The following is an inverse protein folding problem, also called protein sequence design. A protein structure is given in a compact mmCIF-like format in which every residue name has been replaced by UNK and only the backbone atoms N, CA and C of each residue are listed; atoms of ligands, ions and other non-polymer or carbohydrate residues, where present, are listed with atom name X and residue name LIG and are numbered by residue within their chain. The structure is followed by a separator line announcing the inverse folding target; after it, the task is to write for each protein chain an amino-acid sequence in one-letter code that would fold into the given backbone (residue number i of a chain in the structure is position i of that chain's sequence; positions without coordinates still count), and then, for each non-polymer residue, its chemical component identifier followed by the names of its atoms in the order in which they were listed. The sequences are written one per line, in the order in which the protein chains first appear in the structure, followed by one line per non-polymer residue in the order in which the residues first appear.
data_IF_400838805078
#
_entry.id   IF_400838805078
#
_cell.length_a   1.000
_cell.length_b   1.000
_cell.length_c   1.000
_cell.angle_alpha   90.00
_cell.angle_beta   90.00
_cell.angle_gamma   90.00
#
_symmetry.space_group_name_H-M   'P 1'
#
loop_
_entity.id
_entity.type
_entity.pdbx_description
1 polymer ?
#
# COMPACT_ATOMS: atom_id res chain seq x y z
N UNK A 1 19.88 -13.48 13.01
CA UNK A 1 20.48 -12.90 13.44
C UNK A 1 20.10 -11.26 14.75
N UNK A 2 20.88 -11.10 15.33
CA UNK A 2 21.03 -10.26 16.54
C UNK A 2 20.52 -8.79 16.30
N UNK A 3 20.38 -8.56 14.74
CA UNK A 3 19.99 -7.04 14.64
C UNK A 3 19.09 -7.16 13.74
N UNK A 4 17.66 -6.88 14.41
CA UNK A 4 16.10 -6.88 13.58
C UNK A 4 16.18 -5.72 12.71
N UNK A 5 16.97 -5.03 12.22
CA UNK A 5 16.91 -4.31 11.21
C UNK A 5 16.70 -4.39 9.94
N UNK A 6 16.85 -5.57 9.45
CA UNK A 6 17.10 -5.64 8.04
C UNK A 6 16.07 -6.52 7.49
N UNK A 7 14.99 -7.34 8.43
CA UNK A 7 13.82 -7.94 7.51
C UNK A 7 12.72 -7.25 7.68
N UNK A 8 12.47 -7.01 6.26
CA UNK A 8 11.10 -6.21 6.15
C UNK A 8 9.86 -7.29 6.40
N UNK A 9 9.68 -7.84 6.66
CA UNK A 9 8.97 -9.57 6.56
C UNK A 9 8.62 -9.39 8.26
N UNK A 10 7.17 -9.70 8.65
CA UNK A 10 7.03 -9.79 9.90
C UNK A 10 7.33 -11.48 10.07
N UNK A 11 7.20 -11.73 11.22
CA UNK A 11 7.43 -13.42 12.13
C UNK A 11 6.01 -13.55 12.32
N UNK A 12 5.80 -14.99 11.87
CA UNK A 12 4.69 -15.44 12.05
C UNK A 12 3.74 -15.20 13.19
N UNK A 13 2.14 -14.99 13.26
CA UNK A 13 1.69 -15.07 14.73
C UNK A 13 1.80 -16.19 15.40
N UNK A 14 2.13 -16.25 16.91
CA UNK A 14 2.20 -16.94 17.51
C UNK A 14 1.03 -18.61 17.44
N UNK A 15 -0.23 -18.20 16.70
CA UNK A 15 -0.74 -18.88 16.44
C UNK A 15 -0.07 -20.01 15.21
N UNK A 16 -0.52 -19.38 14.20
CA UNK A 16 0.94 -20.06 13.29
C UNK A 16 2.19 -20.81 13.24
N UNK A 17 2.84 -19.70 14.48
CA UNK A 17 4.04 -20.32 14.90
C UNK A 17 3.92 -21.99 15.40
N UNK A 18 2.78 -22.06 16.29
CA UNK A 18 2.24 -23.01 16.61
C UNK A 18 2.09 -24.59 16.23
N UNK A 19 0.98 -24.19 14.75
CA UNK A 19 0.81 -25.09 13.74
C UNK A 19 1.88 -25.69 12.85
N UNK A 20 3.29 -24.38 13.06
CA UNK A 20 4.09 -25.11 12.16
C UNK A 20 5.26 -25.56 12.92
N UNK A 21 5.48 -25.01 14.61
CA UNK A 21 6.11 -26.16 15.44
C UNK A 21 5.36 -28.07 15.45
N UNK A 22 4.15 -28.09 15.53
CA UNK A 22 2.99 -29.69 15.65
C UNK A 22 4.18 -30.27 14.51
N UNK A 23 3.34 -29.54 13.26
CA UNK A 23 4.02 -30.26 11.84
C UNK A 23 5.17 -30.27 11.98
N UNK A 24 6.34 -29.52 12.39
CA UNK A 24 7.68 -30.30 12.53
C UNK A 24 7.86 -31.50 13.61
N UNK A 25 6.67 -31.37 14.58
CA UNK A 25 7.07 -32.58 15.73
C UNK A 25 6.83 -33.95 14.98
N UNK A 26 5.30 -34.10 14.07
CA UNK A 26 4.79 -34.65 13.11
C UNK A 26 5.75 -35.63 12.46
N UNK A 27 6.52 -34.15 11.52
CA UNK A 27 6.97 -34.37 10.23
C UNK A 27 8.83 -34.49 9.89
N UNK A 28 9.27 -33.91 11.32
CA UNK A 28 10.69 -33.12 10.98
C UNK A 28 10.71 -31.83 9.95
N UNK A 29 11.61 -31.54 9.94
CA UNK A 29 11.87 -30.30 8.79
C UNK A 29 12.43 -30.96 7.70
N UNK A 30 11.02 -30.63 6.79
CA UNK A 30 10.81 -31.35 5.13
C UNK A 30 11.97 -30.63 4.36
N UNK A 31 12.12 -29.08 4.91
CA UNK A 31 12.68 -28.47 4.03
C UNK A 31 13.98 -27.22 4.50
N UNK A 32 15.09 -27.76 4.38
CA UNK A 32 16.21 -26.95 4.78
C UNK A 32 16.17 -25.53 5.14
N UNK A 33 16.32 -25.09 6.05
CA UNK A 33 16.99 -23.26 6.52
C UNK A 33 18.11 -23.36 5.61
N UNK A 34 18.08 -22.21 4.29
CA UNK A 34 19.80 -21.31 3.80
C UNK A 34 19.88 -20.05 5.09
N UNK A 35 21.38 -20.46 5.35
CA UNK A 35 22.37 -19.62 5.86
C UNK A 35 23.70 -19.50 4.97
N UNK A 36 24.01 -18.17 5.48
CA UNK A 36 25.68 -17.79 4.79
C UNK A 36 26.65 -17.74 6.06
N UNK A 37 27.75 -17.66 5.82
CA UNK A 37 29.11 -16.91 6.92
C UNK A 37 28.80 -16.20 6.58
N UNK A 38 29.37 -15.01 7.55
CA UNK A 38 29.54 -13.56 7.72
C UNK A 38 31.05 -13.39 7.85
N UNK A 39 31.87 -12.30 7.48
CA UNK A 39 33.24 -12.31 7.68
C UNK A 39 33.73 -12.55 9.18
N UNK A 40 32.61 -12.21 10.40
CA UNK A 40 32.97 -13.12 11.48
C UNK A 40 33.08 -14.10 11.94
N UNK A 41 32.24 -14.53 11.21
CA UNK A 41 32.23 -16.16 11.48
C UNK A 41 31.17 -16.85 11.79
N UNK A 42 29.98 -15.58 12.03
CA UNK A 42 28.70 -15.66 12.61
C UNK A 42 27.96 -16.52 11.42
N UNK A 43 26.59 -17.32 11.16
CA UNK A 43 25.75 -17.16 10.47
C UNK A 43 24.61 -16.62 10.51
N UNK A 44 24.37 -16.42 8.97
CA UNK A 44 22.89 -15.51 8.87
C UNK A 44 22.18 -16.46 8.16
N UNK A 45 21.11 -16.29 8.99
CA UNK A 45 19.90 -16.77 8.51
C UNK A 45 19.01 -16.04 6.92
N UNK A 46 19.40 -16.81 6.10
CA UNK A 46 18.95 -16.21 4.56
C UNK A 46 17.23 -16.52 4.22
N UNK A 47 16.80 -17.73 4.65
CA UNK A 47 15.53 -18.27 4.40
C UNK A 47 15.24 -19.37 5.17
N UNK A 48 13.99 -18.90 5.90
CA UNK A 48 13.44 -20.09 7.01
C UNK A 48 13.51 -19.80 8.55
N UNK A 49 13.53 -18.38 8.99
CA UNK A 49 13.37 -17.67 9.93
C UNK A 49 12.26 -18.40 10.77
N UNK A 50 10.95 -18.35 10.51
CA UNK A 50 9.78 -19.36 11.35
C UNK A 50 9.87 -20.68 11.25
N UNK A 51 10.76 -21.44 10.26
CA UNK A 51 11.34 -23.06 10.46
C UNK A 51 12.16 -22.65 11.51
N UNK A 52 13.25 -22.07 11.80
CA UNK A 52 13.68 -22.08 13.16
C UNK A 52 12.98 -21.70 14.32
N UNK A 53 12.35 -20.31 14.32
CA UNK A 53 11.40 -20.39 15.38
C UNK A 53 10.40 -21.39 15.98
N UNK A 54 9.78 -22.37 15.16
CA UNK A 54 9.26 -23.51 15.18
C UNK A 54 9.90 -24.22 15.38
N UNK A 55 10.97 -24.46 15.29
CA UNK A 55 12.11 -25.85 15.44
C UNK A 55 12.33 -26.04 16.99
N UNK A 56 12.40 -24.33 17.49
CA UNK A 56 12.67 -24.43 18.98
C UNK A 56 11.53 -24.28 19.64
N UNK A 57 10.50 -24.36 19.41
CA UNK A 57 9.37 -24.19 19.79
C UNK A 57 8.89 -25.92 19.93
N UNK A 58 9.26 -26.83 18.86
CA UNK A 58 9.09 -28.37 18.82
C UNK A 58 10.31 -28.86 19.96
N UNK A 59 10.82 -28.27 20.36
CA UNK A 59 12.52 -28.53 21.10
C UNK A 59 13.20 -28.97 20.53
N UNK A 60 13.64 -29.37 18.95
CA UNK A 60 14.47 -29.07 18.36
C UNK A 60 15.99 -28.97 18.35
N UNK A 61 16.82 -29.75 18.87
CA UNK A 61 18.20 -29.02 19.12
C UNK A 61 18.91 -28.44 18.08
N UNK A 62 18.75 -29.00 16.54
CA UNK A 62 19.33 -28.57 15.32
C UNK A 62 18.56 -28.45 14.49
N UNK A 63 18.48 -27.77 13.20
CA UNK A 63 17.67 -27.52 12.22
C UNK A 63 19.01 -28.02 10.70
N UNK A 64 17.92 -29.03 9.54
CA UNK A 64 18.85 -28.61 8.79
C UNK A 64 19.43 -27.56 7.90
N UNK A 65 20.21 -27.26 7.41
CA UNK A 65 20.48 -26.11 6.71
C UNK A 65 21.50 -25.93 5.54
N UNK A 66 21.45 -25.45 4.35
CA UNK A 66 22.28 -25.55 3.42
C UNK A 66 23.17 -23.81 3.50
N UNK A 67 24.50 -23.93 3.53
CA UNK A 67 25.54 -23.01 4.09
C UNK A 67 25.69 -22.51 2.15
N UNK A 68 25.36 -21.11 1.88
CA UNK A 68 25.22 -20.79 0.45
C UNK A 68 26.82 -19.85 1.09
N UNK A 69 27.90 -19.15 -0.04
CA UNK A 69 28.59 -18.51 -0.13
C UNK A 69 28.17 -17.53 -0.74
N UNK A 70 27.50 -16.29 -0.49
CA UNK A 70 26.69 -15.13 -0.98
C UNK A 70 27.07 -13.88 -0.77
N UNK A 71 27.90 -12.64 -1.46
CA UNK A 71 28.32 -11.26 -0.83
C UNK A 71 26.42 -10.86 -0.04
N UNK A 72 26.49 -9.63 -0.02
CA UNK A 72 25.72 -9.06 1.01
C UNK A 72 24.54 -8.71 -0.14
N UNK A 73 24.63 -8.62 -0.89
CA UNK A 73 23.45 -8.21 -2.49
C UNK A 73 22.86 -9.16 -2.60
N UNK A 74 23.40 -10.57 -2.87
CA UNK A 74 22.87 -11.35 -3.47
C UNK A 74 21.69 -12.36 -2.06
N UNK A 75 22.49 -11.84 -0.50
CA UNK A 75 21.97 -12.33 0.28
C UNK A 75 20.40 -11.55 0.63
N UNK A 76 20.72 -10.63 0.36
CA UNK A 76 19.59 -9.53 0.26
C UNK A 76 18.53 -9.90 -0.85
N UNK A 77 18.63 -10.34 -1.86
CA UNK A 77 18.15 -10.84 -2.65
C UNK A 77 16.85 -12.32 -2.79
N UNK A 78 18.39 -13.03 -2.07
CA UNK A 78 17.44 -14.16 -1.88
C UNK A 78 16.40 -14.12 -0.65
N UNK A 79 16.92 -13.34 0.44
CA UNK A 79 16.07 -13.14 1.60
C UNK A 79 14.69 -13.02 1.44
N UNK A 80 14.27 -11.64 0.04
CA UNK A 80 13.74 -11.15 -0.14
C UNK A 80 12.34 -12.16 -1.11
N UNK A 81 13.26 -12.63 -2.10
CA UNK A 81 13.09 -13.36 -3.07
C UNK A 81 11.79 -15.13 -2.37
N UNK A 82 12.83 -15.48 -1.66
CA UNK A 82 12.19 -16.84 -1.29
C UNK A 82 11.07 -16.24 -0.25
N UNK A 83 11.14 -15.24 0.52
CA UNK A 83 9.82 -14.40 1.32
C UNK A 83 8.31 -14.57 0.19
N UNK A 84 9.05 -13.79 -1.20
CA UNK A 84 7.98 -13.83 -1.64
C UNK A 84 6.94 -14.96 -2.53
N UNK A 85 8.16 -16.07 -2.54
CA UNK A 85 7.59 -16.92 -3.25
C UNK A 85 6.83 -18.21 -2.49
N UNK A 86 7.47 -17.90 -0.92
CA UNK A 86 7.08 -19.45 -0.20
C UNK A 86 5.99 -18.44 1.01
N UNK A 87 5.24 -17.47 0.78
CA UNK A 87 4.48 -17.02 1.56
C UNK A 87 2.85 -17.25 0.72
N UNK A 88 2.14 -17.31 1.33
CA UNK A 88 0.41 -17.29 0.42
C UNK A 88 -0.03 -15.73 0.68
N UNK A 89 0.32 -14.81 1.42
CA UNK A 89 -0.08 -13.58 1.58
C UNK A 89 0.87 -12.60 2.95
N UNK A 90 1.43 -11.64 1.74
CA UNK A 90 1.97 -10.69 2.10
C UNK A 90 1.55 -9.53 2.09
N UNK A 91 1.68 -8.78 3.58
CA UNK A 91 1.06 -7.45 3.88
C UNK A 91 1.75 -6.52 2.77
N UNK A 92 0.74 -5.01 2.54
CA UNK A 92 1.39 -4.34 1.60
C UNK A 92 2.47 -3.90 2.21
N UNK A 93 2.56 -3.13 3.31
CA UNK A 93 4.22 -2.98 4.12
C UNK A 93 5.56 -4.00 4.07
N UNK A 94 5.38 -5.56 4.26
CA UNK A 94 6.13 -6.20 3.70
C UNK A 94 5.98 -6.15 2.14
N UNK A 95 5.53 -6.09 1.39
CA UNK A 95 5.90 -5.89 -0.19
C UNK A 95 6.41 -4.52 -0.58
N UNK A 96 5.80 -3.43 0.11
CA UNK A 96 6.97 -2.08 -0.15
C UNK A 96 8.31 -1.95 0.29
N UNK A 97 8.51 -2.54 0.96
CA UNK A 97 9.55 -2.93 2.03
C UNK A 97 10.91 -4.00 1.00
N UNK A 98 10.09 -4.85 0.85
CA UNK A 98 10.55 -6.16 0.21
C UNK A 98 10.99 -5.43 -1.30
N UNK A 99 10.26 -4.89 -2.20
CA UNK A 99 10.48 -4.68 -3.44
C UNK A 99 11.88 -3.34 -3.39
N UNK A 100 11.74 -2.46 -2.22
CA UNK A 100 12.36 -1.37 -2.21
C UNK A 100 13.99 -2.31 -1.37
N UNK A 101 14.01 -2.93 -1.19
CA UNK A 101 15.50 -3.71 -0.80
C UNK A 101 15.87 -4.31 -1.69
N UNK A 102 15.13 -5.45 -2.76
CA UNK A 102 15.13 -6.04 -3.60
C UNK A 102 15.74 -5.01 -4.79
N UNK A 103 14.74 -3.62 -5.35
CA UNK A 103 15.85 -2.55 -5.94
C UNK A 103 16.62 -2.34 -5.83
N UNK A 104 17.28 -2.25 -4.64
CA UNK A 104 18.36 -1.31 -4.27
C UNK A 104 19.54 -2.34 -4.09
N UNK A 105 19.36 -3.68 -3.51
CA UNK A 105 20.20 -4.47 -4.13
C UNK A 105 20.96 -4.93 -5.08
N UNK A 106 19.57 -5.14 -6.15
CA UNK A 106 19.98 -5.42 -7.40
C UNK A 106 20.83 -3.99 -8.33
N UNK A 107 20.64 -2.91 -7.86
CA UNK A 107 21.32 -2.02 -8.32
C UNK A 107 22.29 -1.75 -7.87
N UNK A 108 22.59 -1.93 -6.82
CA UNK A 108 24.26 -2.33 -6.32
C UNK A 108 25.09 -3.50 -7.00
N UNK A 109 24.15 -4.37 -7.42
CA UNK A 109 24.72 -5.71 -8.39
C UNK A 109 25.35 -5.12 -9.92
N UNK A 110 24.35 -4.49 -10.11
CA UNK A 110 24.32 -3.45 -11.46
C UNK A 110 25.55 -2.80 -12.11
N UNK A 111 25.85 -1.62 -10.77
CA UNK A 111 26.98 -1.07 -10.72
C UNK A 111 28.49 -1.72 -10.50
N UNK A 112 28.38 -2.56 -10.15
CA UNK A 112 29.33 -3.76 -9.81
C UNK A 112 30.05 -4.67 -11.13
N UNK A 113 28.75 -4.50 -11.72
CA UNK A 113 29.12 -5.52 -12.92
C UNK A 113 29.06 -4.12 -14.74
N UNK A 114 29.10 -3.20 -14.09
CA UNK A 114 29.05 -2.03 -15.36
C UNK A 114 30.17 -1.16 -15.60
N UNK A 115 31.72 -2.21 -15.07
CA UNK A 115 33.05 -1.46 -15.09
C UNK A 115 33.06 -1.40 -17.02
N UNK A 116 31.87 -1.67 -17.81
CA UNK A 116 32.62 -2.18 -19.03
C UNK A 116 31.59 -1.43 -20.25
N UNK A 117 30.33 -0.97 -19.73
CA UNK A 117 29.64 -0.16 -20.75
C UNK A 117 28.23 0.72 -20.19
N UNK A 118 28.41 1.91 -20.14
CA UNK A 118 27.87 2.79 -19.61
C UNK A 118 25.96 2.94 -20.49
N UNK A 119 26.07 2.33 -20.99
CA UNK A 119 24.66 2.50 -22.14
C UNK A 119 23.80 1.26 -22.40
N UNK A 120 24.24 0.16 -21.78
CA UNK A 120 23.34 -0.78 -21.75
C UNK A 120 22.53 -0.81 -20.44
N UNK A 121 23.02 -0.31 -19.14
CA UNK A 121 22.59 -0.64 -17.98
C UNK A 121 21.03 0.44 -18.03
N UNK A 122 20.57 1.20 -18.84
CA UNK A 122 19.82 2.10 -19.09
C UNK A 122 18.50 1.03 -19.49
N UNK A 123 18.54 0.58 -19.93
CA UNK A 123 17.51 -0.65 -20.74
C UNK A 123 17.17 -1.67 -19.72
N UNK A 124 17.49 -1.89 -18.41
CA UNK A 124 17.01 -3.08 -17.59
C UNK A 124 16.87 -2.33 -16.18
N UNK A 125 15.20 -1.77 -16.01
CA UNK A 125 14.91 -1.40 -14.88
C UNK A 125 15.12 -2.72 -13.60
N UNK A 126 15.38 -2.00 -13.08
CA UNK A 126 15.85 -3.63 -12.00
C UNK A 126 13.91 -3.76 -11.20
N UNK A 127 12.98 -2.56 -11.63
CA UNK A 127 11.39 -3.04 -10.92
C UNK A 127 11.22 -3.51 -12.02
N UNK A 128 11.18 -3.60 -13.43
CA UNK A 128 10.77 -4.36 -14.83
C UNK A 128 11.03 -6.05 -14.51
N UNK A 129 12.69 -6.35 -13.89
CA UNK A 129 12.85 -7.29 -13.47
C UNK A 129 11.91 -8.04 -12.15
N UNK A 130 11.49 -7.36 -11.39
CA UNK A 130 10.78 -7.86 -9.90
C UNK A 130 9.22 -8.02 -10.44
N UNK A 131 8.46 -6.89 -11.62
CA UNK A 131 7.41 -6.85 -11.79
C UNK A 131 7.49 -8.14 -12.94
N UNK A 132 8.09 -8.92 -13.25
CA UNK A 132 8.24 -10.20 -14.40
C UNK A 132 8.42 -11.08 -12.99
N UNK A 133 8.99 -11.28 -12.55
CA UNK A 133 9.12 -12.72 -11.49
C UNK A 133 7.75 -12.52 -10.39
N UNK A 134 6.88 -11.55 -10.73
CA UNK A 134 6.38 -11.72 -9.48
C UNK A 134 4.94 -11.85 -10.47
N UNK A 135 4.81 -11.72 -11.84
CA UNK A 135 3.76 -11.43 -12.61
C UNK A 135 2.77 -10.03 -12.24
N UNK A 136 3.50 -9.12 -11.71
CA UNK A 136 2.93 -7.63 -11.88
C UNK A 136 3.64 -6.92 -12.96
N UNK A 137 3.11 -5.73 -12.94
CA UNK A 137 3.42 -4.67 -13.54
C UNK A 137 4.82 -3.57 -12.88
N UNK A 138 5.40 -3.53 -13.41
CA UNK A 138 6.51 -2.16 -12.88
C UNK A 138 5.99 -0.64 -12.52
N UNK A 139 5.00 -0.33 -12.83
CA UNK A 139 4.04 0.65 -12.00
C UNK A 139 3.38 -0.23 -10.98
N UNK A 140 3.20 -1.39 -11.09
CA UNK A 140 2.51 -2.12 -9.37
C UNK A 140 3.90 -1.68 -8.67
N UNK A 141 4.93 -2.64 -9.00
CA UNK A 141 6.01 -2.48 -7.80
C UNK A 141 6.56 -1.10 -7.67
N UNK A 142 6.48 -0.01 -8.62
CA UNK A 142 6.97 1.46 -8.24
C UNK A 142 5.65 2.00 -6.77
N UNK A 143 4.63 1.24 -6.91
CA UNK A 143 3.40 1.92 -5.92
C UNK A 143 3.88 1.28 -4.91
N UNK A 144 4.21 -0.09 -5.18
CA UNK A 144 4.43 -0.37 -3.63
C UNK A 144 5.26 0.15 -2.78
N UNK A 145 6.43 0.19 -3.65
CA UNK A 145 7.32 1.06 -2.89
C UNK A 145 7.21 2.58 -2.72
N UNK A 146 6.73 3.46 -3.30
CA UNK A 146 5.93 4.30 -2.78
C UNK A 146 5.27 4.33 -1.48
N UNK A 147 4.34 3.25 -0.89
CA UNK A 147 3.68 3.36 -0.03
C UNK A 147 5.21 3.60 1.76
N UNK A 148 6.41 3.00 1.44
CA UNK A 148 7.46 3.06 2.17
C UNK A 148 7.74 4.70 2.62
N UNK A 149 6.73 5.96 1.95
CA UNK A 149 6.82 7.05 2.44
C UNK A 149 5.41 7.79 3.39
N UNK A 150 4.80 6.64 3.73
CA UNK A 150 3.41 6.79 4.92
C UNK A 150 4.28 6.66 5.95
N UNK A 151 3.59 7.43 7.11
CA UNK A 151 3.89 7.09 8.70
C UNK A 151 3.52 6.16 8.80
N UNK A 152 4.41 5.24 10.04
CA UNK A 152 3.82 3.80 10.12
C UNK A 152 2.48 3.67 10.56
N UNK A 153 2.20 4.82 11.59
CA UNK A 153 0.58 4.65 11.72
C UNK A 153 -0.54 4.20 10.79
N UNK A 154 0.12 5.03 9.79
CA UNK A 154 -1.00 4.78 8.27
C UNK A 154 -0.74 3.51 7.17
N UNK A 155 1.28 3.01 7.06
CA UNK A 155 0.72 1.98 6.75
C UNK A 155 0.06 0.65 7.75
N UNK A 156 -0.15 0.68 8.89
CA UNK A 156 -0.28 -0.15 9.92
C UNK A 156 -2.04 -0.25 9.68
N UNK A 157 -2.31 0.89 8.90
CA UNK A 157 -4.04 1.04 8.57
C UNK A 157 -4.26 0.43 7.27
N UNK A 158 -2.94 0.35 6.44
CA UNK A 158 -2.99 0.20 5.01
C UNK A 158 -3.06 -1.91 4.92
N UNK A 159 -2.15 -1.88 6.05
CA UNK A 159 -2.04 -3.63 6.22
C UNK A 159 -3.27 -4.27 6.87
N UNK A 160 -4.25 -3.24 7.77
CA UNK A 160 -5.26 -3.96 7.77
C UNK A 160 -6.56 -3.34 6.43
N UNK A 161 -6.04 -3.00 5.21
CA UNK A 161 -6.94 -2.51 4.40
C UNK A 161 -7.74 -1.78 4.33
N UNK A 162 -7.74 -0.47 5.28
CA UNK A 162 -8.01 0.66 4.91
C UNK A 162 -6.70 1.67 5.71
N UNK A 163 -6.72 2.95 4.45
CA UNK A 163 -7.36 2.76 3.28
C UNK A 163 -6.95 1.76 2.31
N UNK A 164 -7.69 1.90 1.03
CA UNK A 164 -7.30 0.82 0.29
C UNK A 164 -6.08 1.25 -0.78
N UNK A 165 -5.56 0.43 -1.37
CA UNK A 165 -4.35 0.44 -1.70
C UNK A 165 -4.27 1.80 -2.40
N UNK A 166 -4.39 1.87 -3.44
CA UNK A 166 -5.03 3.00 -5.05
C UNK A 166 -4.71 4.63 -3.86
N UNK A 167 -5.75 4.54 -2.50
CA UNK A 167 -5.90 5.42 -1.99
C UNK A 167 -4.73 5.84 -1.09
N UNK A 168 -3.75 4.60 -0.21
CA UNK A 168 -2.96 4.51 0.04
C UNK A 168 -1.58 5.12 -0.27
N UNK A 169 -1.54 4.67 -1.19
CA UNK A 169 -0.48 5.41 -2.39
C UNK A 169 -0.70 7.41 -3.10
N UNK A 170 -2.17 7.49 -3.30
CA UNK A 170 -2.12 8.81 -2.86
C UNK A 170 -2.07 9.18 -1.72
N UNK A 171 -2.04 9.07 -0.49
CA UNK A 171 -1.97 9.55 0.10
C UNK A 171 -0.14 9.53 0.72
N UNK A 172 0.60 8.75 0.28
CA UNK A 172 2.02 8.54 -0.04
C UNK A 172 2.70 10.16 -0.78
N UNK A 173 1.60 10.63 -1.05
CA UNK A 173 2.50 11.54 -1.90
C UNK A 173 2.51 13.04 -0.59
N UNK A 174 1.87 13.09 0.84
CA UNK A 174 1.81 13.89 1.32
C UNK A 174 2.91 14.63 2.12
N UNK A 175 3.45 15.35 2.40
CA UNK A 175 4.20 15.76 3.51
C UNK A 175 3.70 14.95 4.70
N UNK A 176 5.12 14.77 5.75
CA UNK A 176 4.87 14.24 7.03
C UNK A 176 3.91 14.18 7.57
N UNK A 177 4.14 16.20 8.52
CA UNK A 177 3.24 16.50 8.96
C UNK A 177 1.73 17.03 8.00
N UNK A 178 1.58 16.89 6.92
CA UNK A 178 0.29 16.58 6.36
C UNK A 178 -0.48 15.31 6.94
N UNK A 179 0.21 14.51 6.80
CA UNK A 179 -0.30 13.25 6.99
C UNK A 179 -0.67 12.72 8.69
N UNK A 180 0.31 13.50 9.34
CA UNK A 180 0.09 13.28 10.43
C UNK A 180 -1.17 14.26 11.12
N UNK A 181 -1.76 14.98 10.51
CA UNK A 181 -2.57 15.79 10.71
C UNK A 181 -3.58 15.43 10.18
N UNK A 182 -3.75 14.55 9.09
CA UNK A 182 -4.86 13.67 8.52
C UNK A 182 -4.97 12.60 9.48
N UNK A 183 -4.17 11.47 10.29
CA UNK A 183 -4.39 10.77 11.20
C UNK A 183 -4.91 10.96 12.44
N UNK A 184 -4.63 12.50 13.13
CA UNK A 184 -5.27 13.22 13.89
C UNK A 184 -6.76 13.43 13.84
N UNK A 185 -7.06 13.70 12.01
CA UNK A 185 -8.69 13.98 11.77
C UNK A 185 -9.30 13.00 11.72
N UNK A 186 -8.96 11.52 11.19
CA UNK A 186 -9.12 9.82 10.99
C UNK A 186 -10.18 9.80 11.97
N UNK A 187 -8.78 9.93 13.29
CA UNK A 187 -8.98 9.62 14.98
C UNK A 187 -10.38 10.06 15.80
N UNK A 188 -9.95 11.44 15.07
CA UNK A 188 -11.29 11.79 15.84
C UNK A 188 -12.76 12.16 14.76
N UNK A 189 -12.38 11.93 13.97
CA UNK A 189 -14.29 11.41 12.79
C UNK A 189 -14.22 10.21 12.50
N UNK A 190 -13.47 9.18 12.86
CA UNK A 190 -13.60 7.75 12.51
C UNK A 190 -13.75 8.04 11.28
N UNK A 191 -13.49 8.75 10.63
CA UNK A 191 -13.96 8.44 8.77
C UNK A 191 -11.97 8.57 8.48
N UNK A 192 -11.85 7.45 7.02
CA UNK A 192 -11.08 6.93 6.39
C UNK A 192 -11.12 7.68 4.93
N UNK A 193 -10.01 8.23 4.10
CA UNK A 193 -10.39 8.59 2.89
C UNK A 193 -10.79 7.62 1.87
N UNK A 194 -11.66 8.21 1.75
CA UNK A 194 -11.78 7.02 -0.40
C UNK A 194 -10.65 7.36 -0.86
N UNK A 195 -10.89 6.99 -1.98
CA UNK A 195 -10.32 6.93 -3.53
C UNK A 195 -9.73 8.20 -3.80
N UNK A 196 -11.25 9.31 -4.39
CA UNK A 196 -11.47 10.17 -4.10
C UNK A 196 -10.82 11.60 -3.99
N UNK A 197 -11.43 11.00 -2.50
CA UNK A 197 -10.92 12.05 -1.53
C UNK A 197 -9.31 12.11 -1.56
N UNK A 198 -8.42 11.04 -1.30
CA UNK A 198 -7.29 10.60 -1.31
C UNK A 198 -6.27 11.62 -2.53
N UNK A 199 -7.15 11.35 -3.54
CA UNK A 199 -6.84 11.97 -5.03
C UNK A 199 -6.99 13.52 -4.67
N UNK A 200 -7.92 14.02 -3.94
CA UNK A 200 -8.03 15.55 -3.78
C UNK A 200 -7.11 15.92 -2.86
N UNK A 201 -6.68 15.28 -1.68
CA UNK A 201 -5.53 15.80 -0.67
C UNK A 201 -4.39 15.51 -1.34
N UNK A 202 -3.66 14.68 -2.18
CA UNK A 202 -2.85 14.60 -3.12
C UNK A 202 -2.51 15.87 -4.12
N UNK A 203 -3.93 16.23 -4.39
CA UNK A 203 -3.72 17.62 -5.50
C UNK A 203 -3.50 18.77 -4.47
N UNK A 204 -4.09 19.07 -3.57
CA UNK A 204 -4.21 20.17 -2.64
C UNK A 204 -2.91 20.17 -1.45
N UNK A 205 -2.12 18.81 -1.41
CA UNK A 205 -0.64 18.52 -1.41
C UNK A 205 0.04 19.65 -2.30
N UNK A 206 0.08 18.90 -3.52
CA UNK A 206 0.95 19.59 -4.52
C UNK A 206 0.80 21.02 -4.74
N UNK A 207 -0.58 20.97 -4.21
CA UNK A 207 -0.73 22.36 -4.66
C UNK A 207 -0.16 23.96 -3.59
N UNK A 208 0.43 23.09 -2.90
CA UNK A 208 0.29 23.87 -1.17
C UNK A 208 -0.77 24.31 -0.60
N UNK A 209 -1.74 23.57 -0.99
CA UNK A 209 -3.20 24.00 -0.12
C UNK A 209 -3.39 23.61 1.11
N UNK A 210 -2.98 22.19 1.82
CA UNK A 210 -3.07 22.08 2.86
C UNK A 210 -1.93 22.32 4.14
N UNK A 211 -2.60 23.56 4.73
CA UNK A 211 -1.79 24.63 5.08
C UNK A 211 -2.04 24.14 7.09
N UNK A 212 -3.25 22.97 7.17
CA UNK A 212 -3.28 23.03 8.11
C UNK A 212 -4.73 21.72 8.36
N UNK A 213 -4.87 21.38 9.69
CA UNK A 213 -5.88 20.12 9.90
C UNK A 213 -7.35 20.90 9.06
N UNK A 214 -7.84 21.88 8.73
CA UNK A 214 -8.88 22.05 8.78
C UNK A 214 -9.22 22.20 7.18
N UNK A 215 -8.17 22.35 6.55
CA UNK A 215 -7.89 21.76 4.75
C UNK A 215 -8.33 20.56 4.58
N UNK A 216 -7.53 19.68 5.52
CA UNK A 216 -7.51 18.11 5.40
C UNK A 216 -9.26 18.21 6.10
N UNK A 217 -9.93 18.27 7.09
CA UNK A 217 -11.17 18.09 7.20
C UNK A 217 -12.03 18.63 6.14
N UNK A 218 -12.34 19.45 5.70
CA UNK A 218 -13.15 20.11 4.55
C UNK A 218 -13.13 18.84 3.37
N UNK A 219 -11.76 18.70 3.45
CA UNK A 219 -11.85 17.27 2.48
C UNK A 219 -12.61 16.40 2.68
N UNK A 220 -11.83 15.57 3.88
CA UNK A 220 -12.24 14.73 4.34
C UNK A 220 -13.70 14.34 4.84
N UNK A 221 -14.33 15.54 5.77
CA UNK A 221 -15.74 15.88 5.96
C UNK A 221 -16.49 16.90 5.14
N UNK A 222 -16.80 16.84 4.04
CA UNK A 222 -17.67 18.26 3.36
C UNK A 222 -18.73 18.28 3.81
N UNK A 223 -18.68 19.38 4.45
CA UNK A 223 -20.30 19.76 5.52
C UNK A 223 -21.45 19.33 4.51
N UNK A 224 -22.14 19.00 4.50
CA UNK A 224 -23.20 18.54 3.65
C UNK A 224 -23.65 18.97 2.45
N UNK A 225 -22.53 18.63 1.35
CA UNK A 225 -23.32 18.51 -0.20
C UNK A 225 -23.73 17.77 -0.39
N UNK A 226 -25.33 18.13 0.71
CA UNK A 226 -26.20 17.36 0.02
C UNK A 226 -26.19 17.31 -1.48
N UNK A 227 -26.24 16.31 -2.03
CA UNK A 227 -26.38 16.01 -3.79
C UNK A 227 -27.12 17.26 -3.81
N UNK A 228 -27.29 18.07 -4.79
CA UNK A 228 -28.50 18.82 -4.69
C UNK A 228 -29.69 17.90 -5.71
N UNK A 229 -30.32 17.93 -5.01
CA UNK A 229 -31.81 16.96 -5.10
C UNK A 229 -32.39 17.62 -6.18
N UNK A 230 -31.55 16.75 -7.23
CA UNK A 230 -32.44 16.58 -8.88
C UNK A 230 -33.70 16.16 -8.84
N UNK A 231 -34.74 16.66 -8.84
CA UNK A 231 -35.61 16.31 -9.41
C UNK A 231 -35.92 16.41 -10.81
N UNK A 232 -35.87 15.13 -11.99
CA UNK A 232 -36.34 15.25 -13.38
C UNK A 232 -37.54 15.15 -13.34
N UNK A 233 -38.06 16.14 -13.97
CA UNK A 233 -39.75 15.79 -14.82
C UNK A 233 -39.36 16.15 -16.14
N UNK A 234 -39.96 15.08 -16.71
CA UNK A 234 -39.95 15.08 -18.33
C UNK A 234 -41.21 16.00 -19.03
N UNK A 235 -40.51 16.16 -19.93
CA UNK A 235 -40.78 17.53 -20.53
C UNK A 235 -42.16 17.46 -21.34
N UNK A 236 -42.42 15.93 -21.40
CA UNK A 236 -43.71 15.50 -21.75
C UNK A 236 -45.06 15.37 -20.64
N UNK A 237 -44.18 15.64 -19.94
CA UNK A 237 -45.73 15.81 -18.25
C UNK A 237 -45.61 17.36 -18.57
N UNK A 238 -44.93 18.25 -18.86
CA UNK A 238 -44.72 19.73 -18.47
C UNK A 238 -45.83 20.30 -20.03
N UNK A 239 -45.84 19.31 -21.32
CA UNK A 239 -46.13 19.96 -22.28
C UNK A 239 -47.86 20.04 -22.02
N UNK A 240 -48.69 19.71 -21.15
CA UNK A 240 -49.71 20.03 -21.23
C UNK A 240 -50.19 21.54 -19.99
N UNK A 241 -49.03 22.15 -19.59
CA UNK A 241 -48.61 23.39 -19.09
C UNK A 241 -48.59 24.03 -19.64
N UNK A 242 -47.61 24.14 -20.95
CA UNK A 242 -46.82 25.27 -21.34
C UNK A 242 -47.01 25.42 -22.90
N UNK A 243 -47.26 26.38 -23.72
CA UNK A 243 -46.96 26.44 -25.07
C UNK A 243 -45.80 25.21 -25.54
N UNK A 244 -46.50 24.63 -26.71
CA UNK A 244 -45.37 23.94 -27.40
C UNK A 244 -44.12 24.76 -27.74
N UNK A 245 -44.01 25.91 -28.50
CA UNK A 245 -42.98 26.66 -28.45
C UNK A 245 -41.71 27.19 -27.14
N UNK A 246 -42.16 26.95 -25.86
CA UNK A 246 -41.63 27.19 -24.40
C UNK A 246 -40.59 27.04 -24.42
N UNK A 247 -39.38 27.48 -24.00
CA UNK A 247 -37.63 27.05 -23.82
C UNK A 247 -37.96 26.25 -22.28
N UNK A 248 -36.82 25.50 -22.16
CA UNK A 248 -37.05 24.61 -21.14
C UNK A 248 -36.52 25.21 -19.88
N UNK A 249 -35.37 26.53 -20.19
CA UNK A 249 -35.45 27.70 -19.05
C UNK A 249 -36.69 28.50 -18.65
N UNK A 250 -37.32 28.67 -19.50
CA UNK A 250 -38.46 29.69 -19.45
C UNK A 250 -39.71 29.05 -18.58
N UNK A 251 -39.69 27.66 -18.86
CA UNK A 251 -40.66 27.04 -17.80
C UNK A 251 -40.08 26.67 -16.44
N UNK A 252 -38.46 26.53 -16.36
CA UNK A 252 -37.88 26.34 -15.15
C UNK A 252 -38.49 27.34 -14.00
N UNK A 253 -38.40 28.96 -15.08
CA UNK A 253 -38.29 29.33 -14.42
C UNK A 253 -39.88 30.08 -14.17
N UNK A 254 -41.08 29.51 -14.75
CA UNK A 254 -42.44 29.94 -14.59
C UNK A 254 -42.75 28.73 -13.21
N UNK A 255 -42.18 27.61 -13.37
CA UNK A 255 -42.34 26.42 -12.37
C UNK A 255 -41.95 26.76 -11.17
N UNK A 256 -40.44 27.84 -11.06
CA UNK A 256 -40.23 28.61 -9.66
C UNK A 256 -41.00 29.47 -9.05
N UNK A 257 -41.60 30.79 -9.94
CA UNK A 257 -41.69 31.60 -9.61
C UNK A 257 -43.52 31.40 -8.89
N UNK A 258 -44.20 30.07 -9.25
CA UNK A 258 -45.12 29.23 -8.92
C UNK A 258 -45.37 28.72 -7.19
N UNK A 259 -44.22 28.68 -7.40
CA UNK A 259 -43.83 27.47 -6.03
C UNK A 259 -43.23 28.54 -5.17
N UNK A 260 -42.51 29.76 -5.40
CA UNK A 260 -42.81 30.69 -4.79
C UNK A 260 -43.94 31.39 -4.37
N UNK A 261 -45.08 31.52 -4.77
CA UNK A 261 -46.28 32.53 -4.60
C UNK A 261 -47.02 31.44 -4.15
N UNK A 262 -47.26 29.80 -4.28
CA UNK A 262 -47.83 29.01 -3.23
C UNK A 262 -46.36 28.66 -2.36
N UNK A 263 -46.24 28.92 -1.69
CA UNK A 263 -45.61 28.61 -0.61
C UNK A 263 -45.13 30.40 0.72
N UNK A 264 -45.76 31.28 -0.11
CA UNK A 264 -45.94 32.75 0.37
C UNK A 264 -47.91 32.27 0.98
N UNK A 265 -48.10 31.46 0.56
CA UNK A 265 -49.56 30.78 1.14
C UNK A 265 -49.68 29.39 1.96
N UNK A 266 -48.96 29.24 2.82
CA UNK A 266 -48.64 27.72 3.35
C UNK A 266 -48.02 28.33 4.80
#
# INVERSE_FOLDING_TARGET
GADGQHQPFKPYTPEKLTELAESIRQNGIIEAISVRTKPDGRMEILAGHNRVAAAKLAGLQTVPAIVQQLDDDAAEILLVESNIQHRETLLPSERARGYQMLLEARKRQGQRTDLTSPQIAAKFRADDEIAKAENISGDTVRRYIRLNNLIDPLMDMVDEGKPGFTAAVDLSYLAQREQENLLTIMQETSKVPNGAQAKALKKASAAGMLTGPEAIQTILCPENSAKPRILKISTDRLLDFFPADTTEAAMEETILAALREYKGHL
#
